data_IF_857019707323
#
_entry.id   IF_857019707323
#
_cell.length_a   1.000
_cell.length_b   1.000
_cell.length_c   1.000
_cell.angle_alpha   90.00
_cell.angle_beta   90.00
_cell.angle_gamma   90.00
#
_symmetry.space_group_name_H-M   'P 1'
#
loop_
_entity.id
_entity.type
_entity.pdbx_description
1 polymer ?
#
# COMPACT_ATOMS: atom_id res chain seq x y z
N UNK A 1 -8.94 -6.76 -2.24
CA UNK A 1 -8.58 -5.68 -2.92
C UNK A 1 -9.92 -4.71 -2.76
N UNK A 2 -9.44 -3.77 -2.27
CA UNK A 2 -10.59 -2.41 -1.88
C UNK A 2 -11.61 -1.66 -3.41
N UNK A 3 -12.81 -1.47 -3.71
CA UNK A 3 -13.47 -1.11 -4.93
C UNK A 3 -12.55 0.00 -6.02
N UNK A 4 -12.28 0.93 -4.96
CA UNK A 4 -11.64 2.17 -5.31
C UNK A 4 -10.15 1.95 -6.17
N UNK A 5 -9.18 0.96 -5.52
CA UNK A 5 -8.37 0.56 -6.47
C UNK A 5 -8.71 -0.11 -7.64
N UNK A 6 -9.27 -1.11 -7.80
CA UNK A 6 -10.04 -1.42 -8.30
C UNK A 6 -10.51 -0.56 -9.80
N UNK A 7 -11.45 0.57 -9.64
CA UNK A 7 -11.52 1.51 -10.81
C UNK A 7 -10.73 2.01 -10.96
N UNK A 8 -9.52 2.91 -9.93
CA UNK A 8 -8.57 3.63 -10.94
C UNK A 8 -7.56 2.80 -11.62
N UNK A 9 -7.08 1.72 -11.32
CA UNK A 9 -6.65 0.42 -11.80
C UNK A 9 -7.56 0.24 -12.93
N UNK A 10 -8.19 -0.23 -13.19
CA UNK A 10 -9.37 -0.09 -14.45
C UNK A 10 -8.93 0.90 -15.50
N UNK A 11 -9.06 1.83 -14.73
CA UNK A 11 -9.39 3.21 -15.50
C UNK A 11 -7.47 3.32 -15.96
N UNK A 12 -6.93 3.58 -15.54
CA UNK A 12 -5.31 3.77 -15.51
C UNK A 12 -4.86 2.67 -16.59
N UNK A 13 -5.29 1.63 -16.82
CA UNK A 13 -5.16 0.32 -17.43
C UNK A 13 -5.70 0.90 -18.98
N UNK A 14 -7.13 1.05 -19.53
CA UNK A 14 -7.66 1.32 -20.08
C UNK A 14 -7.61 2.81 -20.88
N UNK A 15 -7.41 3.72 -20.43
CA UNK A 15 -7.09 5.04 -20.52
C UNK A 15 -5.38 6.12 -20.72
N UNK A 16 -4.99 5.71 -19.79
CA UNK A 16 -3.64 6.51 -19.25
C UNK A 16 -2.31 5.47 -20.13
N UNK A 17 -2.19 3.80 -19.51
CA UNK A 17 -1.03 3.05 -20.17
C UNK A 17 -0.46 3.13 -21.72
N UNK A 18 -2.15 2.77 -22.45
CA UNK A 18 -1.86 3.01 -23.93
C UNK A 18 -1.45 4.71 -24.40
N UNK A 19 -1.48 5.54 -23.80
CA UNK A 19 -0.87 6.95 -23.99
C UNK A 19 1.11 6.91 -23.79
N UNK A 20 1.09 5.94 -22.66
CA UNK A 20 2.02 6.06 -22.38
C UNK A 20 3.21 5.25 -22.84
N UNK A 21 2.98 4.61 -23.73
CA UNK A 21 3.26 3.24 -24.44
C UNK A 21 3.36 3.98 -25.92
N UNK A 22 2.72 5.12 -26.46
CA UNK A 22 2.53 5.34 -27.83
C UNK A 22 3.87 5.92 -28.87
N UNK A 23 4.17 5.90 -29.62
CA UNK A 23 5.22 5.68 -30.19
C UNK A 23 6.36 6.95 -30.31
N UNK A 24 7.75 6.24 -29.68
CA UNK A 24 8.74 6.82 -29.00
C UNK A 24 8.90 6.15 -27.44
N UNK A 25 8.18 5.75 -26.67
CA UNK A 25 8.68 5.19 -25.86
C UNK A 25 8.62 3.24 -26.38
N UNK A 26 9.87 2.63 -26.99
CA UNK A 26 10.16 1.27 -27.50
C UNK A 26 9.82 0.54 -26.45
N UNK A 27 9.29 -0.83 -25.74
CA UNK A 27 9.08 -1.31 -24.82
C UNK A 27 10.13 -1.62 -24.79
N UNK A 28 11.35 -1.14 -24.00
CA UNK A 28 12.99 -1.40 -23.98
C UNK A 28 13.00 -2.96 -23.42
N UNK A 29 13.57 -3.93 -23.72
CA UNK A 29 13.85 -4.83 -23.24
C UNK A 29 13.96 -5.68 -21.99
N UNK A 30 13.74 -4.54 -20.88
CA UNK A 30 13.47 -5.30 -19.49
C UNK A 30 12.05 -4.55 -19.09
N UNK A 31 11.25 -4.43 -20.01
CA UNK A 31 9.87 -4.23 -19.51
C UNK A 31 8.78 -5.45 -19.33
N UNK A 32 9.91 -6.45 -18.10
CA UNK A 32 9.23 -7.38 -18.01
C UNK A 32 7.86 -7.55 -16.87
N UNK A 33 6.93 -7.21 -17.49
CA UNK A 33 5.35 -7.62 -16.74
C UNK A 33 4.92 -6.09 -15.88
N UNK A 34 6.52 -5.29 -15.75
CA UNK A 34 5.69 -4.01 -14.93
C UNK A 34 4.40 -2.94 -15.87
N UNK A 35 3.84 -2.74 -14.45
CA UNK A 35 2.09 -2.17 -14.55
C UNK A 35 2.11 -0.84 -14.79
N UNK A 36 3.21 -0.12 -13.79
CA UNK A 36 3.32 1.46 -13.63
C UNK A 36 4.85 1.77 -14.56
N UNK A 37 4.05 2.90 -15.26
CA UNK A 37 4.79 3.38 -16.37
C UNK A 37 4.97 4.97 -15.99
N UNK A 38 6.47 5.46 -15.96
CA UNK A 38 6.41 6.68 -16.17
C UNK A 38 5.82 7.43 -17.36
N UNK A 39 5.84 8.54 -17.15
CA UNK A 39 5.78 9.85 -18.56
C UNK A 39 6.07 9.62 -20.05
N UNK A 40 7.87 9.12 -19.59
CA UNK A 40 8.28 8.53 -21.01
C UNK A 40 8.20 7.12 -21.27
N UNK A 41 7.17 6.52 -20.55
CA UNK A 41 6.91 5.21 -21.28
C UNK A 41 7.90 4.14 -20.49
N UNK A 42 8.79 4.60 -19.67
CA UNK A 42 9.89 3.63 -18.84
C UNK A 42 9.32 2.93 -17.62
N UNK A 43 9.50 2.04 -17.33
CA UNK A 43 8.93 1.50 -15.77
C UNK A 43 9.42 2.52 -14.60
N UNK A 44 7.92 2.41 -14.07
CA UNK A 44 8.14 3.58 -12.66
C UNK A 44 8.95 2.67 -11.59
N UNK A 45 9.89 3.17 -11.35
CA UNK A 45 10.90 3.13 -9.81
C UNK A 45 10.63 3.71 -8.56
N UNK A 46 11.17 2.66 -7.36
CA UNK A 46 10.55 3.16 -6.26
C UNK A 46 10.87 4.82 -5.82
N UNK A 47 11.87 5.38 -6.41
CA UNK A 47 12.11 6.83 -6.01
C UNK A 47 11.12 7.78 -7.08
N UNK A 48 10.91 7.14 -7.77
CA UNK A 48 9.52 7.62 -8.59
C UNK A 48 8.12 7.71 -7.65
N UNK A 49 7.93 6.70 -7.09
CA UNK A 49 6.81 6.47 -6.52
C UNK A 49 6.75 7.65 -4.94
N UNK A 50 7.88 7.50 -4.12
CA UNK A 50 8.27 8.31 -3.38
C UNK A 50 8.32 9.81 -3.88
N UNK A 51 8.69 10.02 -4.61
CA UNK A 51 8.37 11.73 -5.20
C UNK A 51 6.80 11.65 -5.55
N UNK A 52 6.17 10.72 -6.23
CA UNK A 52 4.54 10.80 -6.39
C UNK A 52 4.10 11.18 -5.24
N UNK A 53 3.65 10.27 -3.97
CA UNK A 53 3.55 10.23 -2.84
C UNK A 53 3.84 11.18 -2.43
N UNK A 54 4.80 12.36 -2.23
CA UNK A 54 5.27 13.73 -1.54
C UNK A 54 4.54 14.62 -2.12
N UNK A 55 4.45 14.60 -3.77
CA UNK A 55 3.75 15.73 -4.47
C UNK A 55 2.74 15.77 -3.58
N UNK A 56 1.75 15.15 -4.16
CA UNK A 56 0.38 14.43 -3.90
C UNK A 56 -0.29 14.85 -2.44
N UNK A 57 1.10 14.41 -1.28
CA UNK A 57 0.42 14.69 -0.11
C UNK A 57 0.94 16.32 0.37
N UNK A 58 1.45 17.00 -0.04
CA UNK A 58 1.81 18.75 -0.62
C UNK A 58 0.58 19.32 -1.01
N UNK A 59 0.16 19.08 -2.04
CA UNK A 59 -1.13 19.07 -2.57
C UNK A 59 -2.54 19.03 -1.56
N UNK A 60 -2.24 17.80 -1.04
CA UNK A 60 -3.34 17.54 -0.24
C UNK A 60 -3.44 18.22 1.22
N UNK A 61 -2.74 19.28 1.59
CA UNK A 61 -1.94 19.87 2.88
C UNK A 61 -1.47 18.68 4.10
N UNK A 62 -1.22 17.78 3.42
CA UNK A 62 -0.76 16.44 4.35
C UNK A 62 0.78 16.30 4.92
N UNK A 63 1.22 16.88 5.93
CA UNK A 63 2.49 16.81 6.29
C UNK A 63 3.53 15.61 6.55
N UNK A 64 4.30 15.24 5.97
CA UNK A 64 5.83 13.71 6.39
C UNK A 64 5.02 12.91 5.77
N UNK A 65 3.78 12.75 4.58
CA UNK A 65 3.87 11.77 3.94
C UNK A 65 4.96 11.01 2.81
N UNK A 66 4.72 9.76 3.00
CA UNK A 66 5.86 9.32 2.41
C UNK A 66 5.06 7.41 2.24
N UNK A 67 5.93 7.00 1.39
CA UNK A 67 5.26 5.17 1.03
C UNK A 67 5.32 4.43 2.24
N UNK A 68 6.12 4.69 2.91
CA UNK A 68 5.82 3.95 4.18
C UNK A 68 4.96 4.27 5.19
N UNK A 69 4.52 5.71 5.47
CA UNK A 69 3.39 6.33 6.31
C UNK A 69 2.29 5.80 5.75
N UNK A 70 1.81 6.03 4.46
CA UNK A 70 0.80 5.26 3.66
C UNK A 70 0.81 3.90 4.48
N UNK A 71 1.49 2.97 3.95
CA UNK A 71 1.11 1.23 4.13
C UNK A 71 0.78 1.13 6.18
N UNK A 72 1.83 2.07 6.55
CA UNK A 72 1.38 1.82 7.95
C UNK A 72 0.10 2.68 8.50
N UNK A 73 -0.32 3.92 8.17
CA UNK A 73 -1.74 4.21 7.84
C UNK A 73 -2.86 3.40 7.41
N UNK A 74 -2.85 2.56 6.17
CA UNK A 74 -3.23 1.36 5.74
C UNK A 74 -3.53 -0.04 6.65
N UNK A 75 -2.51 -0.02 7.57
CA UNK A 75 -2.24 -1.43 8.58
C UNK A 75 -3.01 -0.88 10.16
N UNK A 76 -2.69 0.04 10.22
CA UNK A 76 -3.61 0.48 11.08
C UNK A 76 -5.31 1.02 11.21
N UNK A 77 -5.30 1.57 10.18
CA UNK A 77 -6.76 1.57 9.67
C UNK A 77 -7.73 0.01 10.04
N UNK A 78 -7.36 -0.92 9.33
CA UNK A 78 -7.32 -1.90 9.40
C UNK A 78 -7.34 -2.96 10.27
N UNK A 79 -6.82 -2.68 11.40
CA UNK A 79 -6.40 -3.22 12.96
C UNK A 79 -7.56 -2.25 13.44
N UNK A 80 -8.07 -1.27 13.43
CA UNK A 80 -8.80 -0.75 14.44
C UNK A 80 -9.98 -0.55 13.66
N UNK A 81 -10.24 -1.19 12.31
CA UNK A 81 -11.80 -1.97 12.13
C UNK A 81 -11.49 -2.76 12.19
N UNK A 82 -11.00 -3.73 13.41
CA UNK A 82 -11.32 -5.12 13.69
C UNK A 82 -10.74 -6.66 12.75
N UNK A 83 -9.95 -5.86 12.12
CA UNK A 83 -9.55 -7.08 10.94
C UNK A 83 -8.22 -7.78 11.74
N UNK A 84 -8.07 -8.96 11.65
CA UNK A 84 -7.22 -10.03 12.20
C UNK A 84 -5.63 -9.59 11.76
N UNK A 85 -4.61 -10.08 12.54
CA UNK A 85 -3.22 -9.37 12.72
C UNK A 85 -2.59 -10.17 11.21
N UNK A 86 -2.69 -11.30 11.03
CA UNK A 86 -2.19 -12.33 9.72
C UNK A 86 -2.93 -12.10 8.65
N UNK A 87 -4.42 -11.66 8.67
CA UNK A 87 -4.76 -11.16 7.40
C UNK A 87 -4.41 -9.64 7.12
N UNK A 88 -3.68 -8.75 7.91
CA UNK A 88 -3.01 -7.50 7.50
C UNK A 88 -1.76 -8.10 7.05
N UNK A 89 -1.09 -8.80 7.75
CA UNK A 89 0.03 -9.33 7.19
C UNK A 89 0.60 -10.01 6.04
N UNK A 90 -0.24 -11.02 4.79
CA UNK A 90 -0.92 -11.13 4.12
C UNK A 90 -0.97 -10.09 3.46
N UNK A 91 -1.82 -9.13 3.70
CA UNK A 91 -2.11 -8.23 2.36
C UNK A 91 -1.04 -7.42 2.90
N UNK A 92 -0.14 -7.20 3.16
CA UNK A 92 1.29 -6.13 3.10
C UNK A 92 2.80 -6.80 2.43
N UNK A 93 2.44 -8.18 2.64
CA UNK A 93 3.46 -8.92 2.07
C UNK A 93 4.80 -8.79 2.80
N UNK A 94 5.34 -10.03 2.78
CA UNK A 94 6.43 -10.51 4.21
C UNK A 94 7.90 -9.47 3.65
N UNK A 95 7.79 -9.06 2.97
CA UNK A 95 8.73 -7.73 2.51
C UNK A 95 8.91 -6.59 3.20
N UNK A 96 9.94 -6.86 4.39
CA UNK A 96 10.08 -5.96 5.32
C UNK A 96 9.59 -6.08 6.35
N UNK A 97 10.13 -6.75 7.58
CA UNK A 97 9.44 -6.77 9.16
C UNK A 97 10.38 -5.63 9.87
N UNK A 98 10.10 -4.55 9.01
CA UNK A 98 10.69 -3.40 9.97
C UNK A 98 10.16 -2.53 10.17
N UNK A 99 8.60 -3.06 10.85
CA UNK A 99 7.60 -2.32 11.61
C UNK A 99 7.17 -3.22 12.61
N UNK A 100 7.75 -4.68 12.56
CA UNK A 100 7.18 -5.70 13.27
C UNK A 100 6.52 -4.87 14.78
N UNK A 101 7.28 -4.17 15.39
CA UNK A 101 7.21 -4.10 16.68
C UNK A 101 6.04 -3.02 17.64
N UNK A 102 5.65 -2.20 16.64
CA UNK A 102 4.00 -1.54 16.48
C UNK A 102 2.82 -2.55 16.66
N UNK A 103 2.62 -3.32 15.95
CA UNK A 103 1.97 -4.46 15.27
C UNK A 103 1.89 -5.54 16.75
N UNK A 104 2.73 -5.82 17.47
CA UNK A 104 3.02 -6.46 18.46
C UNK A 104 2.16 -5.95 19.98
N UNK A 105 1.96 -4.27 20.08
CA UNK A 105 1.51 -3.63 20.95
C UNK A 105 0.12 -3.46 20.68
N UNK A 106 -0.61 -3.80 19.89
CA UNK A 106 -1.61 -3.61 19.22
C UNK A 106 -2.13 -5.33 19.93
N UNK A 107 -1.27 -6.61 19.67
CA UNK A 107 -2.03 -7.83 19.67
C UNK A 107 -2.05 -8.01 21.54
N UNK A 108 -1.30 -7.31 22.02
CA UNK A 108 -1.47 -7.62 23.55
C UNK A 108 -2.53 -7.51 24.47
N UNK A 109 -2.91 -6.20 23.90
CA UNK A 109 -4.43 -5.50 24.15
C UNK A 109 -5.55 -6.02 23.54
N UNK A 110 -5.96 -6.64 22.36
CA UNK A 110 -6.86 -7.56 21.78
C UNK A 110 -7.10 -9.20 22.55
N UNK A 111 -5.69 -9.37 22.40
CA UNK A 111 -5.23 -11.17 23.30
C UNK A 111 -6.09 -10.76 25.09
N UNK A 112 -6.00 -9.48 25.33
CA UNK A 112 -6.25 -9.22 26.61
C UNK A 112 -7.59 -9.31 26.80
N UNK A 113 -8.47 -8.29 25.97
CA UNK A 113 -10.02 -8.29 25.94
C UNK A 113 -10.63 -9.79 25.15
N UNK A 114 -9.54 -10.25 24.32
CA UNK A 114 -9.96 -11.82 24.05
C UNK A 114 -10.37 -12.91 25.19
N UNK A 115 -9.01 -12.99 25.32
CA UNK A 115 -9.01 -13.64 26.63
C UNK A 115 -10.28 -13.25 27.93
N UNK A 116 -10.22 -12.27 27.97
CA UNK A 116 -11.19 -11.80 29.30
C UNK A 116 -12.74 -12.01 29.04
N UNK A 117 -13.02 -12.51 27.27
CA UNK A 117 -14.40 -12.21 27.26
C UNK A 117 -14.55 -13.78 26.87
N UNK A 118 -13.84 -14.66 26.37
CA UNK A 118 -13.96 -15.83 26.42
C UNK A 118 -13.10 -17.17 27.80
N UNK A 119 -12.42 -16.52 28.51
CA UNK A 119 -12.13 -17.03 29.69
C UNK A 119 -12.12 -16.32 31.12
N UNK A 120 -13.36 -15.78 31.34
CA UNK A 120 -13.47 -15.17 32.72
C UNK A 120 -12.82 -16.08 33.52
N UNK A 121 -12.01 -15.56 34.38
CA UNK A 121 -11.37 -16.44 35.29
C UNK A 121 -12.08 -16.05 36.66
N UNK A 122 -12.41 -17.16 37.51
CA UNK A 122 -13.04 -16.96 38.68
C UNK A 122 -11.89 -16.39 39.92
#
# INVERSE_FOLDING_TARGET
>A
VGRPAQHWMSRYLKECRPRLEAPGGSPRLGDKGRIFLTTRGTPLDRLGVWRMVKRWAARAGIAHAHPHTLRHSFATHLLAGGADLRVVQDLLGHADIATTQIYTHVDKSRLKSVHHSFHPRP
#
